data_IF_954588413668
#
_entry.id   IF_954588413668
#
_cell.length_a   1.000
_cell.length_b   1.000
_cell.length_c   1.000
_cell.angle_alpha   90.00
_cell.angle_beta   90.00
_cell.angle_gamma   90.00
#
_symmetry.space_group_name_H-M   'P 1'
#
loop_
_entity.id
_entity.type
_entity.pdbx_description
1 polymer ?
#
# COMPACT_ATOMS: atom_id res chain seq x y z
N UNK A 1 -58.99 -42.47 10.41
CA UNK A 1 -60.01 -43.56 10.02
C UNK A 1 -58.30 -44.77 9.18
N UNK A 2 -58.35 -45.77 10.10
CA UNK A 2 -57.44 -47.36 9.72
C UNK A 2 -56.17 -46.28 9.57
N UNK A 3 -55.50 -46.86 10.80
CA UNK A 3 -54.17 -47.42 11.41
C UNK A 3 -54.39 -48.37 12.02
N UNK A 4 -53.95 -49.21 11.54
CA UNK A 4 -53.61 -51.04 12.09
C UNK A 4 -52.88 -51.62 11.15
N UNK A 5 -51.81 -52.28 11.72
CA UNK A 5 -51.36 -53.64 12.33
C UNK A 5 -49.84 -53.74 11.17
N UNK A 6 -48.70 -54.17 11.66
CA UNK A 6 -48.41 -55.58 11.86
C UNK A 6 -47.09 -55.09 13.06
N UNK A 7 -47.05 -56.33 13.93
CA UNK A 7 -46.66 -56.12 15.18
C UNK A 7 -46.40 -57.31 14.94
N UNK A 8 -44.80 -57.55 13.91
CA UNK A 8 -44.37 -58.96 14.04
C UNK A 8 -43.11 -59.55 15.19
N UNK A 9 -43.47 -60.20 16.05
CA UNK A 9 -42.73 -61.14 16.84
C UNK A 9 -41.04 -61.23 16.52
N UNK A 10 -40.19 -60.86 16.49
CA UNK A 10 -38.76 -61.21 16.73
C UNK A 10 -38.13 -61.74 17.41
N UNK A 11 -38.01 -63.11 17.17
CA UNK A 11 -37.10 -63.71 18.31
C UNK A 11 -36.01 -63.87 18.24
N UNK A 12 -34.98 -63.82 19.68
CA UNK A 12 -34.06 -63.18 19.99
C UNK A 12 -32.94 -64.85 19.69
N UNK A 13 -32.44 -65.01 18.55
CA UNK A 13 -31.04 -66.05 18.72
C UNK A 13 -30.63 -66.08 17.32
N UNK A 14 -29.65 -64.93 16.97
CA UNK A 14 -28.58 -65.53 15.70
C UNK A 14 -27.47 -63.89 16.12
N UNK A 15 -26.50 -64.45 16.71
CA UNK A 15 -25.08 -63.85 17.25
C UNK A 15 -24.61 -63.98 15.63
N UNK A 16 -24.28 -63.15 14.49
CA UNK A 16 -24.16 -63.20 13.24
C UNK A 16 -22.15 -62.84 13.85
N UNK A 17 -21.76 -63.45 14.20
CA UNK A 17 -20.04 -62.58 14.28
C UNK A 17 -19.47 -61.63 12.64
N UNK A 18 -20.02 -60.52 12.61
CA UNK A 18 -19.66 -59.78 12.01
C UNK A 18 -17.95 -60.19 11.16
N UNK A 19 -17.69 -60.67 10.35
CA UNK A 19 -16.16 -61.33 9.80
C UNK A 19 -15.38 -60.01 10.56
N UNK A 20 -14.37 -59.67 10.82
CA UNK A 20 -13.38 -58.72 10.84
C UNK A 20 -13.03 -57.76 9.61
N UNK A 21 -12.78 -58.82 8.45
CA UNK A 21 -12.50 -57.93 6.85
C UNK A 21 -13.84 -56.97 6.58
N UNK A 22 -15.21 -57.13 7.24
CA UNK A 22 -16.25 -56.11 6.96
C UNK A 22 -15.85 -54.64 7.71
N UNK A 23 -15.65 -55.19 8.96
CA UNK A 23 -16.13 -53.78 9.97
C UNK A 23 -14.77 -53.32 9.67
N UNK A 24 -13.42 -53.78 9.18
CA UNK A 24 -11.90 -53.13 8.19
C UNK A 24 -12.46 -52.92 6.67
N UNK A 25 -13.51 -52.80 6.43
CA UNK A 25 -13.77 -52.61 4.85
C UNK A 25 -15.03 -51.12 5.22
N UNK A 26 -15.85 -51.43 5.85
CA UNK A 26 -16.58 -50.28 6.85
C UNK A 26 -15.82 -49.14 7.62
N UNK A 27 -14.91 -49.42 8.08
CA UNK A 27 -14.12 -48.25 8.75
C UNK A 27 -13.11 -47.58 7.37
N UNK A 28 -12.77 -48.45 7.03
CA UNK A 28 -11.71 -47.47 5.34
C UNK A 28 -12.48 -46.81 5.01
N UNK A 29 -13.89 -47.19 4.52
CA UNK A 29 -14.94 -46.49 3.75
C UNK A 29 -15.35 -45.29 4.19
N UNK A 30 -15.64 -45.62 5.17
CA UNK A 30 -16.09 -43.97 6.28
C UNK A 30 -14.81 -43.22 6.19
N UNK A 31 -13.69 -43.84 6.92
CA UNK A 31 -12.35 -42.87 7.11
C UNK A 31 -12.22 -42.00 5.37
N UNK A 32 -12.33 -42.68 3.94
CA UNK A 32 -12.82 -42.43 2.84
C UNK A 32 -13.49 -41.08 2.58
N UNK A 33 -14.77 -41.27 2.93
CA UNK A 33 -15.74 -40.47 2.89
C UNK A 33 -15.51 -39.64 4.31
N UNK A 34 -14.88 -39.32 5.32
CA UNK A 34 -14.38 -38.24 6.18
C UNK A 34 -13.64 -37.23 5.36
N UNK A 35 -12.50 -37.90 4.41
CA UNK A 35 -11.47 -37.49 4.02
C UNK A 35 -11.72 -36.62 2.40
N UNK A 36 -13.02 -37.51 2.09
CA UNK A 36 -13.64 -36.69 1.08
C UNK A 36 -14.07 -35.43 1.15
N UNK A 37 -15.02 -35.34 2.34
CA UNK A 37 -15.67 -34.44 2.81
C UNK A 37 -14.45 -33.04 3.25
N UNK A 38 -13.51 -33.25 4.04
CA UNK A 38 -12.47 -32.68 4.31
C UNK A 38 -11.98 -31.85 2.32
N UNK A 39 -12.10 -32.64 1.64
CA UNK A 39 -11.46 -32.17 0.69
C UNK A 39 -11.91 -31.57 -0.28
N UNK A 40 -13.21 -31.48 -0.01
CA UNK A 40 -14.45 -30.48 -1.00
C UNK A 40 -14.92 -29.18 -0.49
N UNK A 41 -13.63 -28.82 0.24
CA UNK A 41 -13.77 -27.51 1.24
C UNK A 41 -13.57 -26.46 -0.19
N UNK A 42 -14.39 -26.06 -0.71
CA UNK A 42 -14.83 -25.04 -1.65
C UNK A 42 -13.83 -23.83 -1.01
N UNK A 43 -12.86 -23.06 -1.38
CA UNK A 43 -12.86 -22.01 -0.76
C UNK A 43 -14.10 -21.21 -0.84
N UNK A 44 -14.57 -21.02 0.23
CA UNK A 44 -15.49 -20.11 0.34
C UNK A 44 -15.29 -18.57 0.41
N UNK A 45 -15.24 -18.38 -1.07
CA UNK A 45 -14.69 -16.99 -0.72
C UNK A 45 -15.17 -16.30 0.29
N UNK A 46 -14.39 -15.90 1.23
CA UNK A 46 -14.93 -14.83 2.00
C UNK A 46 -14.98 -13.70 1.98
N UNK A 47 -16.23 -13.44 1.69
CA UNK A 47 -17.42 -12.53 0.89
C UNK A 47 -17.05 -10.81 2.27
N UNK A 48 -15.61 -10.70 2.46
CA UNK A 48 -14.86 -9.82 2.96
C UNK A 48 -14.67 -8.65 2.26
N UNK A 49 -15.16 -7.62 1.92
CA UNK A 49 -14.85 -6.64 1.44
C UNK A 49 -14.21 -5.78 2.27
N UNK A 50 -12.74 -5.72 1.81
CA UNK A 50 -11.32 -4.78 2.27
C UNK A 50 -11.86 -3.54 2.04
N UNK A 51 -11.61 -2.13 2.74
CA UNK A 51 -11.92 -0.79 2.73
C UNK A 51 -10.79 -0.30 2.18
N UNK A 52 -10.04 0.00 1.49
CA UNK A 52 -8.89 0.14 1.10
C UNK A 52 -8.71 1.95 1.11
N UNK A 53 -7.90 2.66 1.26
CA UNK A 53 -7.47 4.20 0.93
C UNK A 53 -6.82 4.32 -0.14
N UNK A 54 -6.66 5.02 -1.19
CA UNK A 54 -5.76 5.45 -1.81
C UNK A 54 -5.49 7.01 -1.72
N UNK A 55 -4.30 7.75 -2.31
CA UNK A 55 -3.85 8.94 -2.85
C UNK A 55 -4.06 9.24 -4.23
N UNK A 56 -4.73 9.85 -5.24
CA UNK A 56 -4.87 10.10 -6.50
C UNK A 56 -2.95 10.26 -6.45
N UNK A 57 -2.29 9.16 -6.87
CA UNK A 57 -0.58 9.39 -6.88
C UNK A 57 -0.27 8.22 -6.61
N UNK A 58 0.84 8.15 -7.34
CA UNK A 58 2.22 6.82 -7.39
C UNK A 58 1.61 5.68 -5.53
N UNK A 59 1.05 6.07 -4.60
CA UNK A 59 1.15 5.12 -3.42
C UNK A 59 -0.15 4.42 -3.87
N UNK A 60 -0.67 4.96 -4.72
CA UNK A 60 -2.03 3.92 -5.01
C UNK A 60 -1.71 3.27 -6.52
N UNK A 61 -1.07 3.49 -7.37
CA UNK A 61 -0.85 2.90 -8.96
C UNK A 61 -0.69 1.55 -8.35
N UNK A 62 0.19 1.03 -7.64
CA UNK A 62 0.28 -0.30 -6.76
C UNK A 62 -0.83 -1.20 -6.44
N UNK A 63 -2.16 -0.49 -6.28
CA UNK A 63 -3.05 -1.30 -5.77
C UNK A 63 -4.41 -1.44 -6.77
N UNK A 64 -4.43 -0.15 -7.90
CA UNK A 64 -5.27 -0.75 -8.93
C UNK A 64 -5.53 -2.16 -9.43
N UNK A 65 -4.52 -2.77 -10.03
CA UNK A 65 -4.74 -4.34 -10.41
C UNK A 65 -5.21 -5.13 -9.16
N UNK A 66 -5.14 -4.85 -8.24
CA UNK A 66 -6.31 -5.64 -7.00
C UNK A 66 -7.87 -5.85 -8.01
N UNK A 67 -8.20 -4.82 -8.24
CA UNK A 67 -9.36 -4.97 -8.51
C UNK A 67 -9.71 -5.34 -9.93
N UNK A 68 -8.65 -5.51 -10.71
CA UNK A 68 -8.31 -6.56 -12.18
C UNK A 68 -8.76 -7.86 -11.96
N UNK A 69 -7.79 -8.10 -10.70
CA UNK A 69 -7.91 -9.48 -9.84
C UNK A 69 -9.45 -10.16 -9.73
N UNK A 70 -9.79 -9.14 -8.96
CA UNK A 70 -10.78 -9.30 -8.53
C UNK A 70 -12.35 -9.13 -9.55
N UNK A 71 -12.26 -8.49 -10.51
CA UNK A 71 -12.95 -8.68 -11.80
C UNK A 71 -12.86 -9.94 -12.48
N UNK A 72 -11.63 -10.48 -12.25
CA UNK A 72 -10.89 -11.82 -13.26
C UNK A 72 -11.31 -12.73 -12.71
N UNK A 73 -12.07 -12.35 -11.00
CA UNK A 73 -11.74 -14.13 -10.22
C UNK A 73 -10.60 -14.44 -9.64
N UNK A 74 -9.57 -13.84 -9.68
CA UNK A 74 -8.08 -14.27 -9.71
C UNK A 74 -7.80 -13.63 -8.20
N UNK A 75 -8.89 -12.68 -7.64
CA UNK A 75 -7.95 -12.37 -6.42
C UNK A 75 -8.80 -13.36 -4.72
N UNK A 76 -8.31 -12.89 -4.24
CA UNK A 76 -8.57 -13.85 -2.90
C UNK A 76 -9.44 -13.32 -1.99
N UNK A 77 -9.64 -11.71 -2.66
CA UNK A 77 -10.63 -10.96 -1.54
C UNK A 77 -11.93 -9.82 -2.47
N UNK A 78 -12.55 -9.42 -1.91
CA UNK A 78 -13.35 -8.10 -3.12
C UNK A 78 -12.66 -7.36 -2.51
N UNK A 79 -12.12 -6.27 -2.80
CA UNK A 79 -11.63 -4.57 -2.42
C UNK A 79 -12.35 -3.29 -2.87
N UNK A 80 -12.72 -2.76 -1.77
CA UNK A 80 -13.09 -0.86 -1.92
C UNK A 80 -12.55 -0.29 -1.82
N UNK A 81 -11.95 0.05 -3.54
CA UNK A 81 -10.39 1.16 -3.22
C UNK A 81 -11.09 2.50 -3.24
N UNK A 82 -11.02 3.05 -2.42
CA UNK A 82 -11.31 4.78 -2.36
C UNK A 82 -9.65 5.34 -2.60
N UNK A 83 -10.26 6.31 -3.18
CA UNK A 83 -9.08 7.42 -3.37
C UNK A 83 -9.59 9.06 -3.26
N UNK A 84 -8.64 9.11 -2.65
CA UNK A 84 -8.66 10.79 -2.18
C UNK A 84 -7.84 11.90 -2.69
N UNK A 85 -7.84 13.53 -2.62
CA UNK A 85 -7.07 14.28 -2.47
C UNK A 85 -5.93 14.36 -2.24
N UNK A 86 -5.98 14.08 -1.00
CA UNK A 86 -5.15 14.83 0.16
C UNK A 86 -5.28 13.68 1.40
N UNK A 87 -4.12 13.41 2.59
CA UNK A 87 -3.98 12.22 3.15
C UNK A 87 -4.76 12.79 4.96
N UNK A 88 -5.15 14.17 4.81
CA UNK A 88 -6.23 14.50 5.89
C UNK A 88 -7.16 14.26 5.82
N UNK A 89 -7.84 13.73 4.40
CA UNK A 89 -9.17 12.81 4.02
C UNK A 89 -9.36 11.57 4.86
N UNK A 90 -8.28 11.01 4.60
CA UNK A 90 -7.88 9.54 4.87
C UNK A 90 -7.66 9.36 6.35
N UNK A 91 -7.45 10.39 7.10
CA UNK A 91 -6.79 9.81 8.53
C UNK A 91 -7.97 9.64 9.82
N UNK A 92 -8.88 10.46 9.64
CA UNK A 92 -9.76 10.62 10.38
C UNK A 92 -10.96 9.19 9.94
N UNK A 93 -11.20 8.91 8.33
CA UNK A 93 -11.96 7.59 8.26
C UNK A 93 -11.28 6.49 8.90
N UNK A 94 -10.06 6.43 8.49
CA UNK A 94 -9.27 4.92 9.26
C UNK A 94 -9.17 5.07 10.46
N UNK A 95 -9.00 6.12 11.84
CA UNK A 95 -9.01 6.26 13.30
C UNK A 95 -10.82 5.79 13.31
N UNK A 96 -11.50 5.89 12.94
CA UNK A 96 -13.03 5.79 13.09
C UNK A 96 -13.34 4.04 13.11
N UNK A 97 -12.52 3.56 11.85
CA UNK A 97 -12.66 2.39 11.08
C UNK A 97 -13.77 1.86 10.11
N UNK A 98 -14.23 3.10 9.38
CA UNK A 98 -14.44 3.78 8.03
C UNK A 98 -13.97 3.05 7.13
N UNK A 99 -12.77 3.28 7.00
CA UNK A 99 -11.56 1.68 6.34
C UNK A 99 -10.36 0.93 7.19
N UNK A 100 -10.13 0.29 5.99
CA UNK A 100 -9.27 -0.74 6.78
C UNK A 100 -8.13 -0.95 7.11
N UNK A 101 -7.74 -0.43 5.19
CA UNK A 101 -6.34 -0.10 5.30
C UNK A 101 -5.96 1.24 4.42
N UNK A 102 -4.94 1.19 4.20
CA UNK A 102 -4.53 2.86 3.69
C UNK A 102 -3.18 2.89 2.78
N UNK A 103 -3.04 3.28 1.87
CA UNK A 103 -1.70 3.88 1.51
C UNK A 103 -1.48 5.08 1.81
N UNK A 104 -0.61 5.68 2.48
CA UNK A 104 -0.44 6.94 3.33
C UNK A 104 1.03 6.93 2.89
N UNK A 105 1.85 8.45 2.72
CA UNK A 105 3.08 8.90 3.30
C UNK A 105 4.00 7.87 4.37
N UNK A 106 4.87 7.88 4.48
CA UNK A 106 5.55 7.15 5.02
C UNK A 106 5.84 7.50 6.87
N UNK A 107 6.16 9.03 6.56
CA UNK A 107 6.12 9.66 7.89
C UNK A 107 4.61 10.01 8.76
N UNK A 108 3.81 10.32 7.79
CA UNK A 108 2.57 10.16 8.40
C UNK A 108 1.74 9.06 9.36
N UNK A 109 2.33 7.91 8.78
CA UNK A 109 2.29 6.50 9.53
C UNK A 109 2.73 6.23 10.87
N UNK A 110 4.06 7.03 11.03
CA UNK A 110 4.56 7.30 12.34
C UNK A 110 3.45 7.94 13.02
N UNK A 111 3.43 9.87 12.03
CA UNK A 111 2.78 10.64 13.41
C UNK A 111 1.28 9.59 13.70
N UNK A 112 0.62 9.31 12.73
CA UNK A 112 -0.43 8.35 13.00
C UNK A 112 -0.38 7.14 14.11
N UNK A 113 0.91 6.92 13.93
CA UNK A 113 0.94 5.50 15.05
C UNK A 113 1.11 6.08 16.45
N UNK A 114 1.53 7.36 16.37
CA UNK A 114 1.88 7.70 17.89
C UNK A 114 0.38 8.35 18.34
N UNK A 115 -0.53 9.56 17.46
CA UNK A 115 -1.39 10.01 17.66
C UNK A 115 -2.33 8.96 18.06
N UNK A 116 -2.43 7.35 17.61
CA UNK A 116 -3.31 6.68 17.87
C UNK A 116 -2.89 5.64 19.04
N UNK A 117 -1.79 5.91 19.66
CA UNK A 117 -1.04 4.98 20.68
C UNK A 117 -1.45 3.44 20.05
N UNK A 118 -0.67 2.98 18.81
CA UNK A 118 -0.42 1.91 18.06
C UNK A 118 -1.74 1.67 17.20
N UNK A 119 -2.54 1.91 16.88
CA UNK A 119 -3.99 2.42 16.37
C UNK A 119 -3.56 1.44 14.50
N UNK A 120 -3.04 1.91 14.37
CA UNK A 120 -2.26 1.44 12.72
C UNK A 120 -0.92 0.34 12.57
N UNK A 121 -0.78 -0.53 11.73
CA UNK A 121 0.57 -0.86 11.50
C UNK A 121 0.83 -0.64 10.25
N UNK A 122 1.99 -0.81 9.73
CA UNK A 122 2.64 -0.85 8.65
C UNK A 122 2.94 -2.28 8.16
N UNK A 123 2.60 -2.68 6.85
CA UNK A 123 2.25 -3.67 6.44
C UNK A 123 3.30 -4.01 5.11
N UNK A 124 3.37 -3.08 4.61
CA UNK A 124 4.11 -3.28 3.37
C UNK A 124 4.82 -1.41 3.35
N UNK A 125 6.17 -1.38 2.04
CA UNK A 125 6.44 -0.08 1.48
C UNK A 125 5.63 -0.27 0.32
N UNK A 126 5.24 0.67 -0.24
CA UNK A 126 4.41 0.67 -1.49
C UNK A 126 5.37 1.84 -2.65
N UNK A 127 5.94 2.47 -2.29
CA UNK A 127 6.60 3.30 -3.11
C UNK A 127 7.65 4.40 -2.68
N UNK A 128 9.11 4.20 -3.50
CA UNK A 128 10.33 4.33 -3.05
C UNK A 128 10.14 6.40 -3.44
N UNK A 129 11.44 6.88 -3.42
CA UNK A 129 11.30 8.07 -3.89
C UNK A 129 10.59 8.70 -5.18
N UNK A 130 9.48 9.69 -5.06
CA UNK A 130 9.10 10.45 -6.88
C UNK A 130 9.22 11.85 -6.62
N UNK A 131 9.73 11.80 -6.16
CA UNK A 131 9.64 13.91 -5.90
C UNK A 131 10.61 14.14 -6.84
N UNK A 132 10.67 15.54 -7.22
CA UNK A 132 11.10 16.11 -8.38
C UNK A 132 10.56 17.58 -8.26
N UNK A 133 11.99 18.07 -8.00
CA UNK A 133 11.78 19.67 -8.12
C UNK A 133 11.92 19.98 -9.56
N UNK A 134 10.82 21.27 -10.08
CA UNK A 134 10.27 21.65 -11.66
C UNK A 134 10.63 22.61 -11.47
N UNK A 135 11.15 23.11 -13.06
CA UNK A 135 11.19 24.44 -13.43
C UNK A 135 10.31 24.97 -14.48
N UNK A 136 9.71 25.99 -14.98
CA UNK A 136 9.24 26.68 -16.14
C UNK A 136 10.33 27.94 -15.97
N UNK A 137 11.61 27.65 -16.99
CA UNK A 137 12.66 28.63 -17.08
C UNK A 137 13.94 27.60 -16.86
N UNK A 138 14.85 28.26 -17.17
CA UNK A 138 16.42 28.05 -16.64
C UNK A 138 17.58 28.40 -15.80
N UNK A 139 17.07 28.75 -14.60
CA UNK A 139 17.38 29.42 -13.85
C UNK A 139 17.57 28.46 -12.88
N UNK A 140 17.42 27.33 -12.53
CA UNK A 140 17.64 26.63 -11.35
C UNK A 140 18.54 25.11 -12.03
N UNK A 141 19.95 24.86 -11.63
CA UNK A 141 20.71 23.99 -11.30
C UNK A 141 21.32 23.28 -10.48
N UNK A 142 21.16 23.68 -9.48
CA UNK A 142 21.12 23.36 -7.93
C UNK A 142 20.37 23.47 -7.09
N UNK A 143 20.98 23.25 -5.90
CA UNK A 143 20.19 23.48 -4.83
C UNK A 143 20.54 25.03 -4.14
N UNK A 144 21.38 25.22 -4.12
CA UNK A 144 21.88 26.99 -4.04
C UNK A 144 20.97 28.11 -5.14
N UNK A 145 20.46 27.75 -6.31
CA UNK A 145 19.84 28.34 -7.49
C UNK A 145 18.36 28.64 -6.79
N UNK A 146 18.13 27.83 -5.51
CA UNK A 146 16.89 27.99 -4.94
C UNK A 146 16.99 28.99 -3.94
N UNK A 147 17.56 29.74 -3.86
CA UNK A 147 18.25 30.71 -2.67
C UNK A 147 17.29 32.00 -3.51
N UNK A 148 16.31 32.42 -2.02
CA UNK A 148 15.13 33.75 -2.41
C UNK A 148 14.33 33.52 -3.43
N UNK A 149 14.30 31.68 -3.38
CA UNK A 149 13.23 31.78 -4.57
C UNK A 149 11.47 31.25 -4.10
N UNK A 150 10.50 31.33 -4.40
CA UNK A 150 9.40 30.68 -4.08
C UNK A 150 9.09 29.44 -4.59
N UNK A 151 8.89 28.32 -3.66
CA UNK A 151 8.33 26.85 -4.58
C UNK A 151 7.39 26.44 -3.80
N UNK A 152 6.64 25.88 -4.45
CA UNK A 152 4.57 25.35 -5.02
C UNK A 152 5.25 24.12 -4.13
N UNK A 153 4.48 23.50 -3.58
CA UNK A 153 4.49 22.23 -3.27
C UNK A 153 2.99 21.76 -2.65
N UNK A 154 3.04 20.46 -2.19
CA UNK A 154 2.37 19.81 -1.31
C UNK A 154 2.31 18.98 -0.32
N UNK A 155 1.40 18.65 0.58
CA UNK A 155 1.86 17.14 1.41
C UNK A 155 2.58 17.91 2.84
N UNK A 156 1.62 18.93 2.59
CA UNK A 156 2.55 20.03 4.78
C UNK A 156 2.19 19.06 5.55
N UNK A 157 3.21 18.71 6.60
CA UNK A 157 3.06 18.01 7.70
C UNK A 157 3.46 16.34 6.43
N UNK A 158 3.79 16.35 5.76
CA UNK A 158 3.85 15.15 5.05
C UNK A 158 5.12 14.60 4.14
N UNK A 159 5.63 13.61 4.15
CA UNK A 159 7.01 13.24 3.25
C UNK A 159 7.63 14.51 2.36
N UNK A 160 6.74 15.26 1.52
CA UNK A 160 6.71 15.74 0.50
C UNK A 160 7.82 16.84 1.50
N UNK A 161 7.19 17.86 2.46
CA UNK A 161 7.43 19.04 3.25
C UNK A 161 8.93 18.27 3.36
N UNK A 162 9.25 17.24 4.82
CA UNK A 162 10.20 17.10 5.45
C UNK A 162 11.16 16.22 4.20
N UNK A 163 11.35 15.90 3.33
CA UNK A 163 12.23 15.71 2.14
C UNK A 163 13.08 16.87 2.10
N UNK A 164 12.01 17.71 1.05
CA UNK A 164 12.76 18.78 0.81
C UNK A 164 13.36 19.40 1.78
N UNK A 165 12.43 19.87 2.81
CA UNK A 165 13.79 20.67 4.09
C UNK A 165 15.04 20.26 4.77
N UNK A 166 14.55 18.72 4.57
CA UNK A 166 15.75 18.11 5.07
C UNK A 166 17.01 18.71 3.93
N UNK A 167 16.70 17.86 2.36
CA UNK A 167 18.05 18.56 1.62
C UNK A 167 17.87 19.76 1.31
N UNK A 168 16.90 21.02 1.53
CA UNK A 168 17.39 22.25 1.63
C UNK A 168 18.86 22.77 2.84
N UNK A 169 18.58 22.09 4.12
CA UNK A 169 19.49 22.03 4.87
C UNK A 169 20.69 21.02 4.48
N UNK A 170 20.57 20.15 3.96
CA UNK A 170 21.88 19.62 3.75
C UNK A 170 22.60 20.17 2.73
N UNK A 171 21.90 21.10 1.56
CA UNK A 171 22.79 21.96 0.70
C UNK A 171 23.12 23.30 0.92
N UNK A 172 22.97 23.77 2.67
CA UNK A 172 23.19 24.94 3.36
C UNK A 172 22.30 25.77 3.27
N UNK A 173 21.11 25.49 3.03
CA UNK A 173 20.21 26.37 2.83
C UNK A 173 19.06 26.27 4.20
N UNK A 174 18.56 27.39 4.80
CA UNK A 174 17.64 27.28 5.63
C UNK A 174 16.47 27.76 4.79
N UNK A 175 15.64 26.53 5.15
CA UNK A 175 14.30 26.10 4.47
C UNK A 175 13.71 27.16 5.25
N UNK A 176 13.52 28.23 6.20
CA UNK A 176 12.37 28.81 6.99
C UNK A 176 12.96 30.54 6.42
N UNK A 177 13.98 30.67 5.90
CA UNK A 177 14.17 32.27 5.82
C UNK A 177 14.82 32.47 4.13
N UNK A 178 15.83 31.06 3.47
CA UNK A 178 16.38 31.05 2.34
C UNK A 178 15.27 30.88 1.38
N UNK A 179 14.53 30.72 1.94
CA UNK A 179 13.08 30.63 0.48
C UNK A 179 11.81 30.25 1.36
N UNK A 180 10.94 30.43 0.22
CA UNK A 180 9.59 30.83 0.49
C UNK A 180 8.66 29.29 -0.05
N UNK A 181 8.25 28.39 1.00
CA UNK A 181 7.57 27.35 0.39
C UNK A 181 6.16 27.50 0.48
N UNK A 182 5.29 27.41 -0.40
CA UNK A 182 4.00 27.81 -0.56
C UNK A 182 3.32 26.06 -1.16
N UNK A 183 2.50 25.87 0.28
CA UNK A 183 1.72 24.60 0.24
C UNK A 183 0.30 24.39 -0.33
N UNK A 184 0.01 23.60 -1.21
CA UNK A 184 -1.47 23.52 -1.96
C UNK A 184 -2.03 21.98 -1.40
N UNK A 185 -3.19 22.30 -1.48
CA UNK A 185 -3.76 20.56 -0.54
C UNK A 185 -3.57 19.64 -1.70
N UNK A 186 -3.51 20.18 -3.14
CA UNK A 186 -3.62 18.63 -3.77
C UNK A 186 -2.42 19.33 -5.06
N UNK A 187 -1.61 18.15 -5.62
CA UNK A 187 -0.56 18.06 -6.60
C UNK A 187 -1.15 18.27 -7.71
N UNK A 188 -1.97 18.03 -7.98
CA UNK A 188 -3.60 19.10 -9.61
C UNK A 188 -3.44 20.56 -9.34
N UNK A 189 -3.59 20.90 -7.93
CA UNK A 189 -3.44 22.26 -7.87
C UNK A 189 -2.04 23.09 -8.01
N UNK A 190 -0.84 22.52 -7.81
CA UNK A 190 0.34 22.58 -8.21
C UNK A 190 1.07 22.73 -9.64
N UNK A 191 0.29 21.48 -10.38
CA UNK A 191 0.48 21.43 -11.55
C UNK A 191 -0.20 22.61 -12.41
N UNK A 192 -1.63 23.11 -12.19
CA UNK A 192 -2.24 24.09 -12.41
C UNK A 192 -1.56 25.16 -12.61
N UNK A 193 -0.89 25.76 -11.20
CA UNK A 193 -0.46 26.65 -11.43
C UNK A 193 1.09 27.19 -12.26
N UNK A 194 1.78 25.71 -12.22
CA UNK A 194 2.89 25.98 -13.02
C UNK A 194 2.53 25.91 -14.31
N UNK A 195 1.24 25.63 -14.74
CA UNK A 195 1.19 25.70 -16.24
C UNK A 195 0.36 26.76 -16.67
N UNK A 196 -0.01 28.28 -15.28
CA UNK A 196 -0.84 29.12 -15.54
C UNK A 196 0.39 30.14 -15.66
N UNK A 197 1.78 29.60 -15.08
CA UNK A 197 3.02 30.78 -14.57
C UNK A 197 3.32 30.91 -15.81
N UNK A 198 4.18 32.40 -16.01
CA UNK A 198 4.66 32.31 -17.45
C UNK A 198 6.24 32.50 -16.98
N UNK A 199 7.21 32.15 -16.18
CA UNK A 199 8.46 31.82 -16.11
C UNK A 199 8.50 32.17 -14.86
N UNK A 200 10.23 31.45 -14.90
CA UNK A 200 10.59 31.18 -13.59
C UNK A 200 9.92 30.35 -12.30
N UNK A 201 8.83 29.80 -12.52
CA UNK A 201 7.72 29.03 -11.59
C UNK A 201 8.96 27.75 -11.22
N UNK A 202 8.67 27.60 -9.71
CA UNK A 202 9.51 26.51 -9.26
C UNK A 202 8.48 25.37 -8.46
N UNK A 203 8.25 24.26 -8.58
CA UNK A 203 7.48 23.27 -7.58
C UNK A 203 8.24 21.96 -7.70
N UNK A 204 7.91 21.74 -6.51
CA UNK A 204 8.39 20.29 -6.10
C UNK A 204 6.78 19.26 -6.54
N UNK A 205 7.21 18.38 -7.12
CA UNK A 205 5.99 17.40 -7.61
C UNK A 205 6.43 15.92 -7.86
N UNK A 206 5.47 15.04 -7.02
CA UNK A 206 5.24 13.64 -7.57
C UNK A 206 5.69 13.15 -8.84
N UNK A 207 5.55 12.23 -9.43
CA UNK A 207 4.98 11.17 -10.60
C UNK A 207 3.59 10.79 -9.86
N UNK A 208 2.67 11.01 -10.64
CA UNK A 208 2.90 11.35 -12.21
C UNK A 208 2.78 12.47 -12.38
N UNK A 209 2.30 13.40 -11.57
CA UNK A 209 2.40 14.82 -11.76
C UNK A 209 3.04 15.78 -12.57
N UNK A 210 4.70 15.02 -12.57
CA UNK A 210 5.40 15.42 -13.15
C UNK A 210 5.26 15.61 -14.71
N UNK A 211 4.91 13.76 -14.82
CA UNK A 211 5.15 13.63 -15.97
C UNK A 211 3.63 14.51 -16.97
N UNK A 212 2.56 14.51 -16.47
CA UNK A 212 1.51 15.32 -16.60
C UNK A 212 1.63 16.51 -17.08
N UNK A 213 2.77 17.61 -16.19
CA UNK A 213 2.92 18.78 -16.23
C UNK A 213 4.12 19.12 -17.65
N UNK A 214 4.79 18.19 -17.65
CA UNK A 214 5.84 18.14 -18.93
C UNK A 214 4.81 17.71 -19.95
N UNK A 215 3.73 16.75 -19.96
CA UNK A 215 2.71 16.55 -21.44
C UNK A 215 1.91 17.51 -21.77
N UNK A 216 1.41 18.53 -21.06
CA UNK A 216 0.85 19.94 -21.34
C UNK A 216 1.92 21.38 -21.52
N UNK A 217 3.71 21.21 -21.15
CA UNK A 217 4.33 22.70 -21.26
C UNK A 217 5.52 21.67 -21.49
N UNK A 218 5.92 21.88 -22.43
CA UNK A 218 7.51 21.11 -23.06
C UNK A 218 8.59 22.10 -22.24
N UNK A 219 8.12 23.49 -21.83
CA UNK A 219 9.13 24.50 -21.18
C UNK A 219 9.55 23.92 -19.92
N UNK A 220 8.99 22.99 -19.50
CA UNK A 220 8.74 22.40 -17.95
C UNK A 220 9.57 21.43 -18.04
N UNK A 221 11.47 22.21 -17.08
CA UNK A 221 12.22 20.85 -17.04
C UNK A 221 12.42 20.60 -15.28
N UNK A 222 12.15 19.36 -15.65
CA UNK A 222 12.98 18.74 -14.12
C UNK A 222 14.62 19.23 -14.11
N UNK A 223 14.39 19.43 -12.55
CA UNK A 223 15.93 20.01 -12.56
C UNK A 223 16.22 19.42 -11.18
N UNK A 224 15.87 18.93 -10.14
CA UNK A 224 16.50 18.51 -9.28
C UNK A 224 15.31 16.57 -9.01
N UNK A 225 16.63 16.09 -8.95
CA UNK A 225 15.40 14.44 -8.59
C UNK A 225 16.26 14.23 -7.09
N UNK A 226 14.64 14.42 -6.28
CA UNK A 226 15.01 14.48 -4.57
C UNK A 226 15.43 13.33 -4.49
N UNK A 227 15.02 12.03 -4.78
CA UNK A 227 15.78 11.08 -4.95
C UNK A 227 17.16 10.42 -4.82
N UNK A 228 17.46 10.70 -6.09
CA UNK A 228 19.16 11.36 -6.39
C UNK A 228 20.28 12.32 -5.09
N UNK A 229 19.23 13.16 -4.92
CA UNK A 229 19.72 13.92 -3.77
C UNK A 229 19.55 13.61 -2.72
N UNK A 230 19.01 12.88 -2.58
CA UNK A 230 18.91 12.19 -0.69
C UNK A 230 19.82 11.14 -0.98
N UNK A 231 20.30 10.22 -2.07
CA UNK A 231 21.19 9.38 -1.89
C UNK A 231 22.61 9.84 -2.18
N UNK A 232 22.64 10.98 -2.33
CA UNK A 232 24.15 11.58 -2.30
C UNK A 232 24.50 11.86 -0.63
N UNK A 233 23.26 12.08 -0.06
CA UNK A 233 23.89 12.87 1.44
C UNK A 233 23.04 11.66 2.65
N UNK A 234 22.26 10.44 2.33
CA UNK A 234 21.91 9.65 3.14
C UNK A 234 22.50 8.16 2.67
N UNK A 235 22.99 7.00 3.00
CA UNK A 235 22.87 5.69 3.26
C UNK A 235 21.61 5.08 2.98
N UNK A 236 20.44 5.72 2.95
CA UNK A 236 19.16 5.03 3.78
C UNK A 236 18.29 5.36 2.35
N UNK A 237 17.53 4.18 2.32
CA UNK A 237 15.96 4.50 1.10
C UNK A 237 15.18 5.62 1.33
N UNK A 238 14.83 6.25 0.22
CA UNK A 238 14.05 7.63 0.48
C UNK A 238 12.61 6.82 0.12
N UNK A 239 11.54 7.09 1.34
CA UNK A 239 10.29 5.90 1.30
C UNK A 239 8.88 7.28 1.38
N UNK A 240 8.51 7.13 0.11
CA UNK A 240 7.56 8.31 0.39
C UNK A 240 6.20 7.81 0.61
N UNK A 241 6.42 6.28 0.57
CA UNK A 241 4.79 5.57 0.85
C UNK A 241 4.95 4.46 1.68
N UNK A 242 3.70 3.90 2.31
CA UNK A 242 3.48 2.51 2.77
C UNK A 242 1.95 2.55 2.60
N UNK A 243 2.13 0.99 2.99
CA UNK A 243 0.44 0.25 3.45
C UNK A 243 0.26 0.26 4.44
N UNK A 244 -0.48 0.35 5.15
CA UNK A 244 -1.49 0.48 6.45
C UNK A 244 -2.30 0.16 6.94
N UNK A 245 -2.44 -1.08 8.21
CA UNK A 245 -3.60 -1.63 8.60
C UNK A 245 -4.29 -0.74 9.47
N UNK A 246 -5.16 -1.26 9.78
CA UNK A 246 -5.96 -0.95 11.39
C UNK A 246 -5.04 -1.80 12.29
N UNK A 247 -4.07 -1.47 13.65
CA UNK A 247 -4.22 -2.83 14.28
C UNK A 247 -5.37 -3.53 15.03
N UNK A 248 -6.53 -3.28 15.03
CA UNK A 248 -7.35 -3.63 15.65
C UNK A 248 -8.36 -4.78 14.44
N UNK A 249 -8.62 -4.50 13.38
CA UNK A 249 -8.42 -4.99 12.03
C UNK A 249 -7.71 -6.28 11.59
N UNK A 250 -6.18 -5.77 12.44
CA UNK A 250 -5.32 -7.04 11.63
C UNK A 250 -5.49 -8.03 12.71
N UNK A 251 -5.34 -7.86 14.07
CA UNK A 251 -5.97 -8.96 15.20
C UNK A 251 -7.06 -9.87 15.15
N UNK A 252 -7.94 -9.13 14.40
CA UNK A 252 -9.27 -9.65 14.28
C UNK A 252 -9.55 -10.43 12.81
N UNK A 253 -8.68 -10.05 11.81
CA UNK A 253 -8.64 -10.94 10.61
C UNK A 253 -7.55 -11.25 9.91
N UNK A 254 -6.16 -12.12 10.81
CA UNK A 254 -5.45 -12.61 10.34
C UNK A 254 -5.03 -13.00 8.79
N UNK A 255 -5.65 -13.91 8.14
CA UNK A 255 -6.55 -14.51 7.06
C UNK A 255 -6.57 -13.84 6.44
N UNK A 256 -7.21 -12.35 6.32
CA UNK A 256 -7.46 -11.69 5.14
C UNK A 256 -6.13 -10.88 5.29
N UNK A 257 -5.26 -10.12 6.06
CA UNK A 257 -4.56 -9.84 5.61
C UNK A 257 -3.54 -10.76 4.93
N UNK A 258 -3.10 -11.89 5.35
CA UNK A 258 -2.13 -13.15 4.61
C UNK A 258 -2.53 -12.98 3.34
N UNK A 259 -4.20 -12.57 2.93
CA UNK A 259 -4.91 -12.97 1.49
C UNK A 259 -4.54 -11.86 0.63
N UNK A 260 -4.85 -10.84 1.53
CA UNK A 260 -4.37 -8.99 1.17
C UNK A 260 -2.45 -9.01 0.53
N UNK A 261 -1.91 -9.61 1.59
CA UNK A 261 -0.47 -9.43 0.75
C UNK A 261 -0.38 -9.95 -0.24
N UNK A 262 -0.91 -11.31 -0.21
CA UNK A 262 -0.62 -12.40 -1.37
C UNK A 262 -0.90 -11.36 -2.74
N UNK A 263 -1.81 -11.02 -2.72
CA UNK A 263 -2.87 -10.75 -3.70
C UNK A 263 -2.31 -9.13 -4.24
N UNK A 264 -1.34 -8.44 -3.12
CA UNK A 264 -1.07 -7.36 -3.46
C UNK A 264 0.22 -7.40 -3.76
N UNK A 265 1.24 -8.19 -3.79
CA UNK A 265 2.29 -8.45 -3.61
C UNK A 265 1.71 -8.58 -5.73
N UNK A 266 1.00 -9.43 -6.41
CA UNK A 266 1.00 -9.65 -7.22
C UNK A 266 0.87 -8.27 -8.19
N UNK A 267 -0.33 -7.81 -7.60
CA UNK A 267 -0.79 -6.61 -8.19
C UNK A 267 0.45 -5.91 -8.22
N UNK A 268 1.60 -5.47 -7.75
CA UNK A 268 2.60 -4.41 -7.29
C UNK A 268 3.38 -4.95 -8.67
N UNK A 269 3.94 -6.24 -8.71
CA UNK A 269 3.82 -7.03 -10.28
C UNK A 269 3.82 -7.36 -11.26
N UNK A 270 2.53 -7.13 -11.31
CA UNK A 270 1.43 -6.36 -12.26
C UNK A 270 1.65 -5.07 -12.72
N UNK A 271 1.96 -3.99 -12.08
CA UNK A 271 2.17 -2.40 -12.33
C UNK A 271 3.73 -2.22 -12.73
N UNK A 272 4.28 -3.23 -12.48
CA UNK A 272 5.70 -2.87 -13.09
C UNK A 272 6.16 -3.92 -14.04
N UNK A 273 5.35 -4.86 -14.97
CA UNK A 273 5.34 -6.01 -15.56
C UNK A 273 4.57 -5.07 -16.82
N UNK A 274 3.38 -5.10 -16.52
CA UNK A 274 2.31 -5.06 -17.75
C UNK A 274 2.14 -3.12 -17.27
N UNK A 275 3.05 -3.03 -17.74
CA UNK A 275 2.54 -0.78 -17.95
C UNK A 275 0.93 -0.59 -18.39
N UNK A 276 1.01 -1.60 -19.66
CA UNK A 276 0.23 -0.69 -20.58
C UNK A 276 -1.23 -1.16 -19.97
N UNK A 277 -1.23 -1.90 -19.16
CA UNK A 277 -2.98 -2.97 -18.55
C UNK A 277 -3.03 -1.76 -17.54
N UNK A 278 -1.87 -1.76 -16.75
CA UNK A 278 -1.70 -0.88 -15.42
C UNK A 278 -2.51 0.61 -16.00
N UNK A 279 -1.90 0.99 -16.80
CA UNK A 279 -2.05 2.72 -17.30
C UNK A 279 -3.47 2.57 -17.38
N UNK A 280 -4.05 1.70 -17.57
CA UNK A 280 -5.84 1.86 -18.40
C UNK A 280 -6.52 2.05 -16.85
N UNK A 281 -6.20 0.82 -15.92
CA UNK A 281 -6.81 0.49 -14.85
C UNK A 281 -6.77 2.18 -14.09
N UNK A 282 -5.49 2.86 -14.38
CA UNK A 282 -5.12 3.53 -13.29
C UNK A 282 -5.67 5.03 -13.50
N UNK A 283 -6.56 5.14 -14.89
CA UNK A 283 -7.39 5.80 -15.47
C UNK A 283 -8.62 5.77 -15.48
N UNK A 284 -9.11 4.30 -15.57
CA UNK A 284 -10.58 3.59 -14.85
C UNK A 284 -10.70 4.16 -14.10
N UNK A 285 -9.93 3.55 -12.80
CA UNK A 285 -10.14 4.37 -11.26
C UNK A 285 -10.02 5.53 -10.77
N UNK A 286 -9.62 6.56 -11.90
CA UNK A 286 -9.22 7.62 -11.60
C UNK A 286 -8.13 8.10 -10.80
N UNK A 287 -7.27 7.23 -11.09
CA UNK A 287 -5.41 7.96 -10.12
C UNK A 287 -5.04 8.44 -10.69
N UNK A 288 -5.16 8.66 -12.18
CA UNK A 288 -4.97 9.83 -13.30
C UNK A 288 -5.48 9.60 -13.78
N UNK A 289 -5.56 11.26 -14.12
CA UNK A 289 -6.32 11.10 -15.67
C UNK A 289 -6.58 11.04 -16.97
N UNK A 290 -5.14 10.36 -17.16
CA UNK A 290 -5.04 9.87 -18.81
C UNK A 290 -4.03 8.75 -18.45
N UNK A 291 -4.83 7.37 -19.15
CA UNK A 291 -3.60 6.67 -19.47
C UNK A 291 -2.42 6.76 -19.84
N UNK A 292 -2.54 7.26 -20.60
CA UNK A 292 -1.26 8.29 -21.38
C UNK A 292 0.03 8.38 -20.39
N UNK A 293 -0.92 9.42 -19.74
CA UNK A 293 0.23 10.06 -18.40
C UNK A 293 0.56 8.85 -17.21
N UNK A 294 -0.05 7.54 -17.54
CA UNK A 294 0.17 6.86 -16.52
C UNK A 294 1.32 5.98 -16.84
N UNK A 295 1.07 5.49 -18.20
CA UNK A 295 2.13 4.98 -19.14
C UNK A 295 3.24 5.48 -18.78
N UNK A 296 3.74 6.40 -19.23
CA UNK A 296 4.63 7.76 -19.18
C UNK A 296 5.71 7.45 -18.03
N UNK A 297 4.30 7.34 -17.10
CA UNK A 297 5.02 8.11 -15.36
C UNK A 297 5.29 6.71 -14.69
N UNK A 298 4.60 5.43 -14.74
CA UNK A 298 4.70 4.19 -14.09
C UNK A 298 6.27 3.63 -13.75
N UNK A 299 6.92 3.93 -15.13
CA UNK A 299 8.27 3.65 -14.97
C UNK A 299 9.12 4.51 -14.18
N UNK A 300 8.90 5.73 -13.74
CA UNK A 300 9.35 6.67 -13.22
C UNK A 300 8.73 6.67 -11.60
N UNK A 301 7.74 5.98 -10.89
CA UNK A 301 6.56 5.92 -9.75
C UNK A 301 7.51 5.18 -8.87
N UNK A 302 8.86 4.53 -8.84
CA UNK A 302 9.21 3.84 -8.18
C UNK A 302 8.71 3.31 -7.34
N UNK A 303 7.01 1.90 -8.09
CA UNK A 303 6.21 0.93 -7.15
C UNK A 303 6.87 0.17 -6.82
N UNK A 304 6.74 -0.56 -5.28
CA UNK A 304 7.86 -1.65 -5.06
C UNK A 304 6.34 -2.43 -3.97
N UNK A 305 7.26 -3.35 -3.65
CA UNK A 305 6.41 -4.08 -2.72
C UNK A 305 7.75 -5.00 -1.75
N UNK A 306 7.45 -4.05 0.00
CA UNK A 306 8.57 -4.74 0.14
C UNK A 306 7.92 -5.11 1.91
N UNK A 307 7.93 -5.83 2.82
CA UNK A 307 7.04 -6.30 3.86
C UNK A 307 8.07 -6.89 4.75
N UNK A 308 7.32 -7.24 6.39
CA UNK A 308 8.46 -8.09 6.62
C UNK A 308 9.60 -7.33 7.46
N UNK A 309 11.00 -8.22 7.46
CA UNK A 309 12.00 -7.25 7.77
C UNK A 309 12.68 -6.53 7.32
N UNK A 310 12.60 -6.55 5.72
CA UNK A 310 13.32 -5.98 4.79
C UNK A 310 12.71 -4.55 4.87
N UNK A 311 11.52 -4.57 4.87
CA UNK A 311 10.42 -3.34 5.52
C UNK A 311 10.68 -2.19 6.55
N UNK A 312 10.86 -3.46 7.39
CA UNK A 312 11.44 -2.60 9.48
C UNK A 312 12.36 -1.86 8.98
N UNK A 313 13.33 -2.86 8.36
CA UNK A 313 14.87 -2.18 8.17
C UNK A 313 14.40 -0.88 7.59
N UNK A 314 14.28 -0.71 6.30
CA UNK A 314 14.40 0.28 6.10
C UNK A 314 13.39 1.47 6.19
N UNK A 315 12.42 1.38 6.84
CA UNK A 315 11.17 1.79 7.46
C UNK A 315 11.81 3.09 8.45
N UNK A 316 12.66 2.06 9.75
CA UNK A 316 13.41 2.34 10.67
C UNK A 316 14.45 3.49 10.67
N UNK A 317 15.43 2.63 9.17
CA UNK A 317 16.40 3.52 9.08
C UNK A 317 16.08 5.33 8.08
N UNK A 318 14.51 4.78 7.35
CA UNK A 318 14.30 6.25 7.00
C UNK A 318 13.76 7.31 8.11
N UNK A 319 12.93 6.44 8.63
CA UNK A 319 12.09 7.43 10.16
C UNK A 319 13.47 7.96 11.06
N UNK A 320 14.58 7.12 11.36
CA UNK A 320 15.59 8.18 12.40
C UNK A 320 16.14 9.29 11.75
N UNK A 321 16.37 9.40 10.21
CA UNK A 321 16.78 10.54 9.41
C UNK A 321 15.98 11.88 9.51
N UNK A 322 14.62 11.19 9.57
CA UNK A 322 13.64 12.57 10.03
C UNK A 322 13.54 13.08 10.93
N UNK A 323 13.26 11.89 12.07
CA UNK A 323 13.76 12.35 13.55
C UNK A 323 14.82 13.13 13.63
N UNK A 324 16.07 12.52 13.18
CA UNK A 324 16.84 13.45 13.78
C UNK A 324 17.02 15.11 13.10
N UNK A 325 16.65 15.20 11.84
CA UNK A 325 16.11 15.94 11.55
C UNK A 325 15.12 16.88 11.74
N UNK A 326 13.95 16.13 12.56
CA UNK A 326 12.67 17.27 12.99
C UNK A 326 12.06 15.87 13.87
N UNK A 327 12.18 16.16 14.92
CA UNK A 327 11.00 14.81 15.89
C UNK A 327 9.83 15.48 15.52
N UNK A 328 9.54 16.23 15.11
CA UNK A 328 8.09 16.66 14.68
C UNK A 328 7.54 15.82 13.31
N UNK A 329 8.52 15.47 12.27
CA UNK A 329 8.00 14.80 11.21
C UNK A 329 7.60 13.20 11.53
N UNK A 330 7.94 12.67 13.08
CA UNK A 330 7.27 11.32 12.72
C UNK A 330 6.50 11.18 14.23
N UNK A 331 5.90 12.25 14.42
CA UNK A 331 5.20 12.52 15.75
C UNK A 331 5.92 13.12 17.06
N UNK A 332 7.00 13.18 16.95
CA UNK A 332 7.37 13.41 18.41
C UNK A 332 8.60 12.25 18.95
N UNK A 333 8.35 10.99 18.51
CA UNK A 333 9.07 10.17 18.81
C UNK A 333 9.31 8.73 17.97
N UNK A 334 10.25 7.98 17.70
CA UNK A 334 10.13 6.83 16.87
C UNK A 334 8.97 5.86 17.53
N UNK A 335 8.34 5.29 16.18
CA UNK A 335 7.86 4.00 16.82
C UNK A 335 8.76 2.89 17.48
N UNK A 336 7.89 2.19 18.04
CA UNK A 336 8.36 0.57 18.13
C UNK A 336 8.18 -0.44 17.73
N UNK A 337 8.31 -1.58 17.81
CA UNK A 337 8.32 -2.60 17.21
C UNK A 337 7.13 -3.10 17.07
N UNK A 338 5.78 -2.87 17.56
CA UNK A 338 4.29 -3.06 16.61
C UNK A 338 4.10 -2.05 16.03
N UNK A 339 4.79 -1.24 15.11
CA UNK A 339 4.18 -0.40 14.37
C UNK A 339 4.55 -1.31 13.02
N UNK A 340 4.99 -1.84 12.96
CA UNK A 340 5.67 -3.02 12.19
C UNK A 340 4.52 -4.30 12.19
N UNK A 341 3.66 -4.33 11.49
CA UNK A 341 2.88 -5.89 11.15
C UNK A 341 3.92 -7.15 11.08
N UNK A 342 3.86 -7.83 11.61
CA UNK A 342 4.58 -9.46 11.67
C UNK A 342 3.72 -10.22 11.54
N UNK A 343 3.07 -11.40 10.21
CA UNK A 343 2.17 -12.43 10.50
C UNK A 343 2.92 -13.40 12.01
N UNK A 344 1.44 -13.97 12.07
CA UNK A 344 1.49 -14.91 12.98
C UNK A 344 2.28 -16.06 13.34
N UNK A 345 3.11 -16.15 14.12
CA UNK A 345 3.78 -17.58 13.61
C UNK A 345 2.78 -18.70 13.59
N UNK A 346 1.90 -18.97 13.61
CA UNK A 346 1.06 -20.34 13.16
C UNK A 346 1.07 -20.04 11.68
N UNK A 347 0.47 -18.80 11.37
CA UNK A 347 0.27 -18.90 9.83
C UNK A 347 1.24 -18.38 8.62
N UNK A 348 2.41 -18.47 9.54
CA UNK A 348 3.71 -18.05 8.96
C UNK A 348 4.14 -19.62 8.44
N UNK A 349 3.85 -20.57 9.40
CA UNK A 349 4.11 -21.56 9.08
C UNK A 349 3.59 -22.69 8.22
N UNK A 350 2.16 -22.64 8.30
CA UNK A 350 1.03 -23.01 7.47
C UNK A 350 1.20 -22.41 5.89
N UNK A 351 1.59 -20.93 5.66
CA UNK A 351 2.00 -20.81 4.07
C UNK A 351 2.93 -21.01 3.93
N UNK A 352 4.06 -21.50 4.66
CA UNK A 352 5.41 -21.83 4.62
C UNK A 352 5.19 -23.61 3.75
N UNK A 353 4.22 -24.47 4.65
CA UNK A 353 3.87 -25.70 4.13
C UNK A 353 3.06 -25.87 3.00
N UNK A 354 2.42 -24.72 2.57
CA UNK A 354 1.65 -24.66 1.40
C UNK A 354 2.53 -23.98 0.35
N UNK A 355 3.07 -23.67 0.08
CA UNK A 355 4.57 -22.84 -0.69
C UNK A 355 5.55 -24.07 -1.40
N UNK A 356 5.32 -25.17 -0.11
CA UNK A 356 6.23 -26.24 -0.25
C UNK A 356 5.85 -27.62 -0.66
N UNK A 357 4.46 -27.54 -0.48
CA UNK A 357 3.33 -28.32 -1.66
C UNK A 357 3.28 -28.39 -3.07
N UNK A 358 3.29 -26.77 -3.63
CA UNK A 358 3.28 -26.57 -4.45
C UNK A 358 4.12 -26.14 -5.32
N UNK A 359 5.60 -26.58 -5.01
CA UNK A 359 6.57 -27.02 -6.22
C UNK A 359 7.17 -28.45 -5.56
#
# INVERSE_FOLDING_TARGET
MVLQIFCGKISPNESEELNPMKKLTSLLLSLVLMVSVLACGASAKTSTKVRIAGLKGPTTMGLVNLLSMEKDGTASLDYDLQLYGAADEIVPKLIKGELDMAAIPANLAATLYQKTNGGIQVMAVNTLGVLYVVEKGNTVHSFADLKGRTILSTGKGTTPEYVLRYLLKKNGLDPDKDVKIEYYSEASEVTAQMAAAKKDAIAVLPQPYVTAAQMKDSDLRVVLDLTREWNRVCDTQLITGVTVVRTEYAKQNPDVIAAFLTDYQKSVKAANEDIDGTAALCEEVGVVAKAAIAKKALPKCNIVYRNGQEMKKDISAYLQVLYDASPAAVGGKLPDDNFYYTEPSVLRKVMAAIRNSAK
#
